data_IF_742502964999
#
_entry.id   IF_742502964999
#
_cell.length_a   1.000
_cell.length_b   1.000
_cell.length_c   1.000
_cell.angle_alpha   90.00
_cell.angle_beta   90.00
_cell.angle_gamma   90.00
#
_symmetry.space_group_name_H-M   'P 1'
#
loop_
_entity.id
_entity.type
_entity.pdbx_description
1 polymer ?
#
# COMPACT_ATOMS: atom_id res chain seq x y z
N UNK A 1 -2.89 19.84 -21.63
CA UNK A 1 -3.56 20.47 -20.47
C UNK A 1 -2.01 20.72 -19.70
N UNK A 2 -2.38 21.51 -18.69
CA UNK A 2 -1.44 21.86 -18.13
C UNK A 2 -1.80 21.75 -16.36
N UNK A 3 -0.82 21.31 -15.93
CA UNK A 3 -0.22 21.01 -14.36
C UNK A 3 0.65 22.34 -13.33
N UNK A 4 0.48 22.79 -12.71
CA UNK A 4 1.41 23.52 -11.30
C UNK A 4 0.45 23.82 -10.06
N UNK A 5 1.87 24.18 -8.72
CA UNK A 5 1.54 24.71 -7.98
C UNK A 5 1.29 26.02 -8.07
N UNK A 6 0.27 26.67 -7.34
CA UNK A 6 -0.17 27.89 -7.43
C UNK A 6 1.01 28.82 -7.23
N UNK A 7 1.48 30.03 -8.02
CA UNK A 7 2.74 30.61 -7.02
C UNK A 7 2.15 31.83 -6.42
N UNK A 8 0.78 32.20 -6.35
CA UNK A 8 0.01 32.86 -5.36
C UNK A 8 -1.58 32.30 -5.46
N UNK A 9 -1.61 33.10 -4.40
CA UNK A 9 -3.34 32.93 -4.39
C UNK A 9 -4.28 34.38 -5.33
N UNK A 10 -3.76 34.80 -6.46
CA UNK A 10 -4.61 35.34 -7.35
C UNK A 10 -5.49 35.03 -8.30
N UNK A 11 -5.33 33.47 -8.35
CA UNK A 11 -6.28 33.06 -9.71
C UNK A 11 -7.16 32.03 -9.11
N UNK A 12 -8.69 32.10 -9.39
CA UNK A 12 -10.26 31.40 -9.35
C UNK A 12 -10.25 29.85 -10.12
N UNK A 13 -10.51 28.95 -9.20
CA UNK A 13 -11.46 27.87 -9.61
C UNK A 13 -12.26 28.16 -10.89
N UNK A 14 -12.03 28.07 -11.80
CA UNK A 14 -13.53 28.24 -12.82
C UNK A 14 -14.83 27.28 -12.85
N UNK A 15 -14.53 26.18 -11.99
CA UNK A 15 -15.91 25.12 -11.85
C UNK A 15 -16.25 26.12 -10.54
N UNK A 16 -15.94 26.16 -9.16
CA UNK A 16 -16.38 26.62 -8.50
C UNK A 16 -16.18 27.78 -7.71
N UNK A 17 -15.78 28.94 -8.40
CA UNK A 17 -15.65 30.55 -8.19
C UNK A 17 -14.56 30.60 -6.96
N UNK A 18 -13.91 29.59 -5.96
CA UNK A 18 -13.37 30.23 -4.87
C UNK A 18 -12.02 30.27 -5.46
N UNK A 19 -11.39 30.65 -4.54
CA UNK A 19 -9.67 30.93 -4.47
C UNK A 19 -8.67 29.86 -4.37
N UNK A 20 -8.08 29.63 -5.38
CA UNK A 20 -6.27 28.36 -5.51
C UNK A 20 -5.99 29.37 -4.85
N UNK A 21 -5.45 28.66 -3.58
CA UNK A 21 -4.41 28.83 -2.77
C UNK A 21 -2.95 28.73 -2.94
N UNK A 22 -2.28 29.61 -2.36
CA UNK A 22 -0.45 29.43 -2.89
C UNK A 22 -0.34 28.28 -2.44
N UNK A 23 0.39 27.58 -3.19
CA UNK A 23 1.29 26.37 -3.34
C UNK A 23 0.84 25.34 -2.79
N UNK A 24 -0.40 25.56 -3.56
CA UNK A 24 -1.64 24.42 -4.16
C UNK A 24 -1.47 24.10 -4.94
N UNK A 25 -1.62 22.26 -5.64
CA UNK A 25 -1.97 21.88 -6.89
C UNK A 25 -3.06 22.37 -7.75
N UNK A 26 -2.84 22.54 -9.24
CA UNK A 26 -4.12 22.82 -9.88
C UNK A 26 -3.91 22.73 -11.10
N UNK A 27 -4.98 22.37 -11.89
CA UNK A 27 -5.05 22.24 -12.85
C UNK A 27 -5.35 23.14 -14.48
N UNK A 28 -4.86 22.99 -15.18
CA UNK A 28 -5.37 23.70 -16.27
C UNK A 28 -5.72 23.73 -17.72
N UNK A 29 -7.26 23.98 -18.05
CA UNK A 29 -7.29 23.37 -19.53
C UNK A 29 -6.91 24.17 -20.30
N UNK A 30 -5.72 24.28 -21.22
CA UNK A 30 -5.25 25.53 -22.25
C UNK A 30 -6.38 25.22 -23.29
N UNK A 31 -6.41 26.32 -24.08
CA UNK A 31 -7.06 26.39 -25.28
C UNK A 31 -6.96 27.64 -26.26
N UNK A 32 -6.90 27.62 -27.57
CA UNK A 32 -6.29 28.65 -28.72
C UNK A 32 -7.18 29.59 -28.61
N UNK A 33 -7.10 30.59 -28.03
CA UNK A 33 -7.62 32.01 -28.02
C UNK A 33 -7.58 32.64 -29.93
N UNK A 34 -8.70 33.51 -29.96
CA UNK A 34 -8.71 34.73 -31.00
C UNK A 34 -7.43 34.88 -31.37
N UNK A 35 -6.59 35.27 -30.75
CA UNK A 35 -5.07 36.17 -30.73
C UNK A 35 -4.35 35.26 -30.81
N UNK A 36 -2.82 35.53 -30.45
CA UNK A 36 -1.39 35.21 -30.47
C UNK A 36 -1.48 34.14 -29.17
N UNK A 37 -2.68 34.60 -27.62
CA UNK A 37 -2.05 34.19 -26.50
C UNK A 37 -3.15 33.00 -26.24
N UNK A 38 -2.84 32.19 -25.62
CA UNK A 38 -3.18 30.63 -25.47
C UNK A 38 -4.39 31.27 -23.84
N UNK A 39 -5.47 31.06 -23.74
CA UNK A 39 -6.29 30.93 -22.73
C UNK A 39 -6.08 29.66 -21.32
N UNK A 40 -6.27 30.07 -20.81
CA UNK A 40 -5.74 29.11 -19.53
C UNK A 40 -6.67 29.51 -18.30
N UNK A 41 -7.65 28.16 -18.09
CA UNK A 41 -8.28 28.11 -17.19
C UNK A 41 -8.01 27.62 -15.82
N UNK A 42 -7.85 27.85 -14.90
CA UNK A 42 -7.65 27.29 -13.58
C UNK A 42 -8.61 26.55 -13.43
N UNK A 43 -8.27 25.83 -12.51
CA UNK A 43 -9.58 24.59 -11.64
C UNK A 43 -8.50 24.17 -10.14
N UNK A 44 -9.29 24.12 -9.48
CA UNK A 44 -8.85 22.67 -8.61
C UNK A 44 -8.92 21.76 -8.65
N UNK A 45 -7.41 20.97 -8.26
CA UNK A 45 -7.52 19.19 -8.61
C UNK A 45 -8.88 19.06 -9.07
N UNK A 46 -9.55 19.05 -7.78
CA UNK A 46 -11.03 17.94 -7.63
C UNK A 46 -12.17 18.39 -8.72
N UNK A 47 -12.18 19.97 -9.08
CA UNK A 47 -12.91 21.14 -9.83
C UNK A 47 -12.75 20.44 -11.16
N UNK A 48 -11.36 20.26 -11.83
CA UNK A 48 -10.80 20.08 -13.11
C UNK A 48 -12.07 18.88 -13.72
N UNK A 49 -12.88 18.89 -14.88
CA UNK A 49 -13.36 18.43 -15.55
C UNK A 49 -12.71 17.17 -16.33
N UNK A 50 -12.51 15.91 -15.88
CA UNK A 50 -11.34 15.08 -16.39
C UNK A 50 -12.36 14.14 -17.07
N UNK A 51 -13.93 14.57 -17.06
CA UNK A 51 -14.10 13.19 -17.69
C UNK A 51 -14.59 14.39 -19.64
N UNK A 52 -14.02 15.36 -19.60
CA UNK A 52 -14.05 16.16 -20.85
C UNK A 52 -12.89 15.99 -21.81
N UNK A 53 -11.79 15.30 -20.78
CA UNK A 53 -10.32 15.37 -21.15
C UNK A 53 -9.66 14.07 -21.10
N UNK A 54 -10.61 12.98 -21.85
CA UNK A 54 -9.95 11.46 -21.77
C UNK A 54 -9.25 11.14 -23.59
N UNK A 55 -8.07 10.56 -22.75
CA UNK A 55 -6.50 10.39 -23.16
C UNK A 55 -6.01 11.80 -23.72
N UNK A 56 -5.22 11.94 -22.58
CA UNK A 56 -3.85 12.69 -22.39
C UNK A 56 -2.79 11.64 -22.08
N UNK A 57 -1.85 11.26 -22.50
CA UNK A 57 -0.85 10.70 -21.86
C UNK A 57 -0.08 11.49 -20.49
N UNK A 58 0.78 10.84 -19.60
CA UNK A 58 1.01 11.90 -18.51
C UNK A 58 1.79 13.05 -19.05
N UNK A 59 2.95 12.58 -20.27
CA UNK A 59 3.50 13.62 -21.15
C UNK A 59 3.04 14.37 -22.01
N UNK A 60 1.87 14.56 -22.34
CA UNK A 60 1.19 15.89 -22.67
C UNK A 60 0.36 16.81 -21.66
N UNK A 61 1.03 16.21 -20.60
CA UNK A 61 0.19 17.45 -19.41
C UNK A 61 1.64 18.78 -19.43
N UNK A 62 1.66 19.46 -19.91
CA UNK A 62 2.89 20.82 -19.56
C UNK A 62 3.25 20.68 -18.14
N UNK A 63 4.24 20.93 -17.82
CA UNK A 63 4.77 20.90 -15.76
C UNK A 63 4.40 19.80 -15.41
N UNK A 64 3.98 18.41 -16.18
CA UNK A 64 3.92 17.43 -15.04
C UNK A 64 4.96 16.73 -14.84
N UNK A 65 6.34 17.07 -15.36
CA UNK A 65 7.85 16.40 -14.98
C UNK A 65 8.12 17.33 -13.85
N UNK A 66 7.41 18.40 -13.31
CA UNK A 66 8.16 19.05 -12.50
C UNK A 66 7.36 18.76 -10.88
N UNK A 67 6.07 18.34 -11.29
CA UNK A 67 5.55 17.83 -10.21
C UNK A 67 6.37 16.85 -9.18
N UNK A 68 5.91 17.38 -8.02
CA UNK A 68 6.68 15.63 -6.96
C UNK A 68 5.75 14.85 -7.08
N UNK A 69 6.19 13.79 -7.34
CA UNK A 69 5.61 12.31 -7.50
C UNK A 69 4.75 12.01 -6.31
N UNK A 70 4.66 12.56 -4.85
CA UNK A 70 4.34 12.08 -4.11
C UNK A 70 2.87 11.93 -3.95
N UNK A 71 2.39 13.22 -4.57
CA UNK A 71 0.63 13.60 -4.53
C UNK A 71 -0.11 13.59 -5.76
N UNK A 72 0.15 12.83 -6.44
CA UNK A 72 -0.58 11.47 -7.37
C UNK A 72 -1.80 10.83 -6.84
N UNK A 73 -2.12 10.85 -5.56
CA UNK A 73 -2.94 9.42 -5.10
C UNK A 73 -3.82 10.12 -4.69
N UNK A 74 -4.78 10.57 -5.25
CA UNK A 74 -5.91 11.67 -5.03
C UNK A 74 -6.72 11.37 -5.73
N UNK A 75 -6.80 10.91 -7.05
CA UNK A 75 -7.75 11.21 -8.11
C UNK A 75 -7.71 10.07 -8.90
N UNK A 76 -8.39 8.79 -7.98
CA UNK A 76 -9.44 7.56 -8.80
C UNK A 76 -10.33 7.45 -7.43
N UNK A 77 -10.92 7.61 -7.68
CA UNK A 77 -12.67 7.46 -6.95
C UNK A 77 -13.05 8.47 -6.17
N UNK A 78 -14.52 8.45 -7.51
CA UNK A 78 -15.94 8.81 -7.18
C UNK A 78 -16.44 9.21 -8.33
N UNK A 79 -16.73 8.66 -9.21
CA UNK A 79 -18.35 8.72 -9.50
C UNK A 79 -19.46 7.81 -8.76
N UNK A 80 -19.95 8.17 -8.39
CA UNK A 80 -21.63 7.76 -8.34
C UNK A 80 -22.56 8.92 -8.01
N UNK A 81 -23.00 9.70 -7.83
CA UNK A 81 -24.48 10.55 -8.01
C UNK A 81 -25.43 10.31 -8.11
N UNK A 82 -26.08 9.45 -8.44
CA UNK A 82 -27.96 10.18 -8.53
C UNK A 82 -29.22 10.34 -7.66
N UNK A 83 -29.42 11.31 -7.60
CA UNK A 83 -30.86 11.14 -6.48
C UNK A 83 -32.57 10.96 -6.95
N UNK A 84 -32.95 10.27 -6.68
CA UNK A 84 -34.49 10.61 -6.15
C UNK A 84 -35.45 9.42 -5.84
N UNK A 85 -36.37 10.23 -5.11
CA UNK A 85 -37.43 9.87 -4.18
C UNK A 85 -38.56 8.46 -5.42
N UNK A 86 -39.11 7.49 -4.67
CA UNK A 86 -40.42 7.39 -4.91
C UNK A 86 -40.59 5.39 -5.06
N UNK A 87 -41.31 5.74 -3.26
CA UNK A 87 -42.38 5.00 -3.21
C UNK A 87 -42.40 3.31 -3.56
N UNK A 88 -42.82 2.18 -2.03
CA UNK A 88 -43.65 1.73 -1.59
C UNK A 88 -43.76 0.31 -2.66
N UNK A 89 -42.99 -0.83 -2.41
CA UNK A 89 -44.25 -2.46 -2.03
C UNK A 89 -42.84 -3.67 -2.29
N UNK A 90 -42.44 -4.61 -1.20
CA UNK A 90 -42.86 -5.88 -0.30
C UNK A 90 -41.95 -6.88 -1.91
N UNK A 91 -40.91 -7.16 -1.69
CA UNK A 91 -40.32 -8.64 -1.85
C UNK A 91 -39.41 -8.93 -2.49
N UNK A 92 -38.76 -9.90 -1.26
CA UNK A 92 -37.64 -11.17 -1.14
C UNK A 92 -36.24 -10.55 -1.05
N UNK A 93 -35.69 -11.03 0.32
CA UNK A 93 -33.93 -11.17 0.56
C UNK A 93 -33.10 -11.95 -0.67
N UNK A 94 -32.53 -11.54 -0.90
CA UNK A 94 -31.14 -12.88 -1.05
C UNK A 94 -29.80 -12.06 -0.39
N UNK A 95 -28.93 -12.07 0.43
CA UNK A 95 -28.27 -11.98 1.38
C UNK A 95 -26.94 -11.10 0.79
N UNK A 96 -26.73 -9.87 2.15
CA UNK A 96 -26.07 -8.90 2.10
C UNK A 96 -24.59 -9.07 2.20
N UNK A 97 -23.62 -9.31 1.28
CA UNK A 97 -22.05 -9.61 1.81
C UNK A 97 -21.68 -8.65 1.09
N UNK A 98 -21.38 -7.12 0.90
CA UNK A 98 -20.14 -6.21 0.57
C UNK A 98 -19.72 -6.28 1.34
N UNK A 99 -18.64 -6.98 1.37
CA UNK A 99 -17.66 -6.80 2.87
C UNK A 99 -17.11 -5.12 3.01
N UNK A 100 -17.40 -4.47 3.83
CA UNK A 100 -16.82 -3.24 4.23
C UNK A 100 -15.68 -3.21 4.07
N UNK A 101 -15.01 -2.22 3.12
CA UNK A 101 -14.08 -2.17 2.86
C UNK A 101 -13.22 -1.60 3.80
N UNK A 102 -12.47 -1.35 4.66
CA UNK A 102 -12.08 -0.53 5.63
C UNK A 102 -11.71 0.32 4.78
N UNK A 103 -11.83 1.48 4.82
CA UNK A 103 -10.99 2.65 4.23
C UNK A 103 -9.71 3.26 5.26
N UNK A 104 -8.61 3.54 4.93
CA UNK A 104 -7.39 3.79 6.00
C UNK A 104 -6.96 4.97 5.32
N UNK A 105 -7.08 6.09 6.31
CA UNK A 105 -6.96 7.48 6.14
C UNK A 105 -5.18 7.62 5.99
N UNK A 106 -4.44 7.70 5.01
CA UNK A 106 -3.10 7.63 4.97
C UNK A 106 -3.02 8.82 4.55
N UNK A 107 -1.88 9.49 5.59
CA UNK A 107 -1.16 10.78 5.44
C UNK A 107 -0.07 11.10 5.51
N UNK A 108 0.58 11.91 4.45
CA UNK A 108 1.91 11.84 4.31
C UNK A 108 2.53 12.37 6.12
N UNK A 109 1.91 13.36 6.25
CA UNK A 109 1.92 13.95 7.43
C UNK A 109 2.19 12.82 8.96
N UNK A 110 1.52 11.94 8.53
CA UNK A 110 1.40 11.13 9.05
C UNK A 110 2.71 9.91 9.64
N UNK A 111 3.58 10.02 8.57
CA UNK A 111 4.07 9.26 8.15
C UNK A 111 5.64 9.46 8.90
N UNK A 112 6.54 8.51 9.99
CA UNK A 112 7.49 9.17 11.10
C UNK A 112 8.49 8.28 10.17
N UNK A 113 9.65 8.89 10.87
CA UNK A 113 11.15 8.52 10.59
C UNK A 113 11.82 7.53 11.44
N UNK A 114 10.63 7.83 12.94
CA UNK A 114 10.70 6.98 14.01
C UNK A 114 9.62 5.63 14.44
N UNK A 115 9.41 4.59 14.61
CA UNK A 115 8.75 3.81 15.52
C UNK A 115 8.75 4.01 17.47
N UNK A 116 7.88 4.97 17.17
CA UNK A 116 8.08 5.17 19.12
C UNK A 116 9.29 5.86 19.67
N UNK A 117 10.40 5.10 20.14
CA UNK A 117 11.29 5.70 20.76
C UNK A 117 12.70 5.30 19.71
N UNK A 118 12.36 4.34 18.70
CA UNK A 118 13.12 3.58 17.85
C UNK A 118 13.39 3.84 16.84
N UNK A 119 14.57 4.55 16.00
CA UNK A 119 15.22 5.02 15.12
C UNK A 119 14.91 3.96 14.00
N UNK A 120 14.53 4.59 12.21
CA UNK A 120 14.54 3.79 11.64
C UNK A 120 15.54 4.04 11.03
N UNK A 121 15.97 2.95 9.89
CA UNK A 121 17.02 3.48 8.41
C UNK A 121 16.02 4.35 7.67
N UNK A 122 17.49 4.75 6.82
CA UNK A 122 15.97 6.13 5.97
C UNK A 122 15.31 5.83 5.39
N UNK A 123 15.40 4.73 4.71
CA UNK A 123 13.79 4.16 3.69
C UNK A 123 12.62 3.41 4.61
N UNK A 124 12.93 2.71 5.93
CA UNK A 124 11.98 2.78 6.58
C UNK A 124 11.47 3.71 7.20
N UNK A 125 10.12 3.85 7.27
CA UNK A 125 8.77 4.41 7.99
C UNK A 125 7.86 3.98 8.09
N UNK A 126 7.30 4.41 9.57
CA UNK A 126 6.20 4.23 10.11
C UNK A 126 4.91 4.95 10.58
N UNK A 127 3.64 4.24 10.13
CA UNK A 127 2.43 4.76 10.06
C UNK A 127 1.62 4.07 10.79
N UNK A 128 0.93 4.94 12.20
CA UNK A 128 0.48 3.73 13.21
C UNK A 128 0.85 2.85 13.67
N UNK A 129 0.36 1.15 13.91
CA UNK A 129 1.13 0.43 14.06
C UNK A 129 2.00 -0.59 12.92
N UNK A 130 2.36 0.15 11.93
CA UNK A 130 3.30 -0.36 10.75
C UNK A 130 4.51 0.35 10.89
N UNK A 131 5.51 -0.40 10.46
CA UNK A 131 6.64 -0.08 9.75
C UNK A 131 6.60 -0.55 8.42
N UNK A 132 6.94 0.06 7.46
CA UNK A 132 7.09 -0.12 6.32
C UNK A 132 8.33 0.29 5.31
N UNK A 133 8.75 0.13 4.38
CA UNK A 133 9.86 0.02 3.50
C UNK A 133 9.10 1.22 2.06
N UNK A 134 10.00 2.09 2.11
CA UNK A 134 9.67 2.98 1.21
C UNK A 134 9.99 3.04 -0.47
N UNK A 135 9.31 2.73 -1.56
CA UNK A 135 9.66 2.47 -2.73
C UNK A 135 11.03 2.69 -2.96
N UNK A 136 11.10 1.58 -3.46
CA UNK A 136 12.68 1.47 -4.30
C UNK A 136 12.95 1.96 -5.71
N UNK A 137 13.60 2.18 -6.05
CA UNK A 137 13.71 2.46 -7.31
C UNK A 137 13.61 0.86 -8.34
N UNK A 138 12.71 1.25 -9.86
CA UNK A 138 12.17 -0.15 -9.76
C UNK A 138 11.33 -0.89 -9.41
N UNK A 139 10.05 -0.41 -8.34
CA UNK A 139 9.55 -1.13 -7.78
C UNK A 139 8.12 -0.64 -8.63
N UNK A 140 7.37 -1.35 -9.14
CA UNK A 140 6.77 -1.36 -10.07
C UNK A 140 5.23 -1.43 -9.79
N UNK A 141 3.85 -0.92 -9.66
CA UNK A 141 2.79 -0.74 -9.19
C UNK A 141 1.91 -1.92 -10.44
N UNK A 142 1.17 -2.86 -9.84
CA UNK A 142 0.74 -3.77 -10.80
C UNK A 142 -0.59 -4.60 -10.27
N UNK A 143 -1.50 -5.00 -11.41
CA UNK A 143 -2.66 -5.91 -10.89
C UNK A 143 -2.37 -6.94 -10.08
N UNK A 144 -1.51 -7.46 -11.00
CA UNK A 144 -0.75 -8.67 -9.86
C UNK A 144 -0.03 -8.74 -9.10
N UNK A 145 -0.36 -9.00 -7.66
CA UNK A 145 0.43 -9.12 -6.84
C UNK A 145 0.46 -10.32 -6.13
N UNK A 146 2.05 -10.86 -6.04
CA UNK A 146 2.59 -11.82 -5.27
C UNK A 146 3.07 -11.68 -3.78
N UNK A 147 2.12 -11.91 -2.80
CA UNK A 147 2.62 -11.58 -1.43
C UNK A 147 3.08 -12.90 -0.27
N UNK A 148 4.12 -12.48 0.49
CA UNK A 148 4.21 -13.52 1.06
C UNK A 148 4.31 -13.23 2.75
N UNK A 149 4.59 -14.02 3.27
CA UNK A 149 4.92 -14.03 4.38
C UNK A 149 6.59 -14.03 4.75
N UNK A 150 7.05 -13.63 5.67
CA UNK A 150 8.87 -13.23 6.23
C UNK A 150 9.47 -14.91 6.69
N UNK A 151 8.75 -14.63 8.45
CA UNK A 151 9.60 -15.22 9.42
C UNK A 151 8.80 -17.26 9.06
N UNK A 152 9.53 -18.33 8.59
CA UNK A 152 8.73 -19.51 8.35
C UNK A 152 8.58 -19.69 6.97
N UNK A 153 8.18 -18.78 5.81
CA UNK A 153 7.97 -18.96 4.53
C UNK A 153 9.14 -18.64 3.37
N UNK A 154 9.64 -17.25 3.59
CA UNK A 154 10.80 -16.48 2.87
C UNK A 154 12.39 -16.97 3.68
N UNK A 155 12.41 -16.27 5.07
CA UNK A 155 13.13 -16.69 5.76
C UNK A 155 13.34 -18.03 6.90
N UNK A 156 14.36 -18.61 7.03
CA UNK A 156 14.08 -19.58 8.54
C UNK A 156 14.98 -19.14 9.13
N UNK A 157 14.40 -18.81 10.15
CA UNK A 157 15.03 -17.58 11.29
C UNK A 157 15.14 -18.19 12.26
N UNK A 158 16.13 -18.16 13.33
CA UNK A 158 16.23 -18.53 14.78
C UNK A 158 15.63 -18.02 16.03
N UNK A 159 14.82 -18.45 16.06
CA UNK A 159 13.53 -18.19 17.40
C UNK A 159 14.72 -17.75 18.61
N UNK A 160 15.77 -18.47 18.74
CA UNK A 160 16.49 -18.23 19.98
C UNK A 160 17.38 -16.88 19.90
N UNK A 161 17.71 -17.05 18.27
CA UNK A 161 18.85 -16.12 18.10
C UNK A 161 18.60 -14.58 17.62
N UNK A 162 18.55 -13.33 18.00
CA UNK A 162 18.17 -12.12 17.45
C UNK A 162 19.77 -11.68 17.10
N UNK A 163 19.26 -11.00 15.86
CA UNK A 163 20.35 -10.54 15.05
C UNK A 163 20.09 -9.74 13.56
N UNK A 164 20.62 -9.18 12.73
CA UNK A 164 20.51 -8.93 11.34
C UNK A 164 20.58 -10.10 10.60
N UNK A 165 21.83 -10.82 11.02
CA UNK A 165 23.01 -12.16 10.60
C UNK A 165 21.86 -13.18 10.72
N UNK A 166 20.44 -13.22 11.60
CA UNK A 166 19.85 -14.69 12.91
C UNK A 166 19.55 -15.09 11.68
N UNK A 167 19.20 -15.51 10.44
CA UNK A 167 18.49 -16.25 8.83
C UNK A 167 19.66 -16.63 7.67
N UNK A 168 18.55 -17.66 7.49
CA UNK A 168 18.88 -18.25 6.14
C UNK A 168 17.12 -18.75 5.11
N UNK A 169 17.92 -18.76 3.72
CA UNK A 169 16.70 -18.53 2.91
C UNK A 169 15.92 -20.20 3.55
N UNK A 170 14.62 -20.38 3.39
CA UNK A 170 14.09 -21.24 3.73
C UNK A 170 14.20 -22.06 2.51
N UNK A 171 14.16 -21.99 1.68
CA UNK A 171 14.37 -22.94 0.00
C UNK A 171 14.87 -22.10 -0.89
N UNK A 172 16.30 -22.74 -1.28
CA UNK A 172 17.09 -22.26 -2.54
C UNK A 172 17.10 -21.59 -3.81
N UNK A 173 15.65 -22.27 -4.23
CA UNK A 173 14.94 -21.66 -4.99
C UNK A 173 14.20 -20.43 -5.03
N UNK A 174 14.24 -19.93 -3.59
CA UNK A 174 13.44 -18.36 -3.38
C UNK A 174 13.67 -17.52 -4.49
N UNK A 175 15.03 -17.05 -4.74
CA UNK A 175 16.31 -16.25 -5.16
C UNK A 175 15.46 -16.41 -6.74
N UNK A 176 15.38 -17.45 -8.09
CA UNK A 176 15.03 -17.64 -8.75
C UNK A 176 13.20 -17.18 -9.34
N UNK A 177 12.67 -17.56 -8.13
CA UNK A 177 11.27 -17.61 -8.20
C UNK A 177 11.17 -16.50 -7.87
N UNK A 178 11.49 -15.45 -7.04
CA UNK A 178 10.96 -14.33 -7.01
C UNK A 178 10.92 -12.96 -7.87
N UNK A 179 12.53 -13.98 -8.52
CA UNK A 179 12.65 -12.93 -9.84
C UNK A 179 12.24 -13.44 -11.24
N UNK A 180 11.75 -14.30 -10.96
CA UNK A 180 10.49 -15.11 -12.11
C UNK A 180 9.45 -14.28 -11.99
N UNK A 181 8.82 -14.45 -10.84
CA UNK A 181 7.75 -13.85 -10.80
C UNK A 181 7.68 -12.00 -10.94
N UNK A 182 9.01 -11.45 -10.40
CA UNK A 182 8.80 -10.07 -11.04
C UNK A 182 9.31 -9.77 -12.77
N UNK A 183 9.41 -10.40 -13.32
CA UNK A 183 9.51 -10.50 -14.47
C UNK A 183 8.33 -10.93 -15.22
N UNK A 184 7.74 -11.67 -14.60
CA UNK A 184 6.35 -12.00 -15.20
C UNK A 184 5.20 -10.92 -14.98
N UNK A 185 5.94 -9.78 -14.61
CA UNK A 185 4.81 -8.44 -13.78
C UNK A 185 4.15 -8.65 -12.52
N UNK A 186 4.55 -9.54 -11.84
CA UNK A 186 4.00 -8.71 -10.25
C UNK A 186 4.36 -8.17 -9.84
N UNK A 187 3.92 -7.70 -8.89
CA UNK A 187 4.36 -6.71 -7.50
C UNK A 187 4.73 -8.11 -6.69
N UNK A 188 6.13 -7.49 -6.06
CA UNK A 188 6.27 -8.12 -4.57
C UNK A 188 6.13 -8.08 -3.67
N UNK A 189 5.58 -8.36 -2.73
CA UNK A 189 4.69 -7.75 -1.31
C UNK A 189 5.31 -8.57 -0.15
N UNK A 190 5.90 -7.89 1.01
CA UNK A 190 5.96 -8.95 2.27
C UNK A 190 5.32 -8.71 3.29
N UNK A 191 4.03 -9.09 3.64
CA UNK A 191 3.47 -8.64 4.85
C UNK A 191 3.61 -9.56 6.47
N UNK A 192 4.18 -8.57 7.12
CA UNK A 192 4.69 -9.53 8.61
C UNK A 192 4.43 -9.04 9.89
N UNK A 193 4.23 -9.90 10.34
CA UNK A 193 3.55 -9.59 12.46
C UNK A 193 4.81 -9.82 12.85
N UNK A 194 5.39 -8.93 13.10
CA UNK A 194 6.54 -9.02 14.55
C UNK A 194 6.17 -7.83 15.94
N UNK A 195 5.19 -8.71 17.12
CA UNK A 195 5.02 -8.22 17.91
C UNK A 195 5.73 -7.79 18.80
N UNK A 196 7.39 -8.66 18.81
CA UNK A 196 8.17 -8.16 19.70
C UNK A 196 8.50 -6.72 19.83
N UNK A 197 8.68 -6.01 18.61
CA UNK A 197 8.96 -4.55 18.39
C UNK A 197 8.21 -4.02 19.25
N UNK A 198 7.07 -4.05 19.35
CA UNK A 198 5.71 -3.59 20.12
C UNK A 198 6.28 -4.03 21.83
N UNK A 199 6.00 -5.16 22.18
CA UNK A 199 6.27 -5.88 23.59
C UNK A 199 7.60 -5.71 24.09
N UNK A 200 8.96 -5.64 23.13
CA UNK A 200 9.87 -5.59 24.04
C UNK A 200 10.21 -3.76 24.26
N UNK A 201 9.99 -3.32 25.18
CA UNK A 201 9.65 -1.54 25.21
C UNK A 201 11.15 -0.93 25.82
N UNK A 202 11.86 -1.88 26.64
CA UNK A 202 13.06 -0.97 26.66
C UNK A 202 14.56 -2.03 25.65
N UNK A 203 14.46 -2.66 24.93
CA UNK A 203 14.85 -3.34 23.90
C UNK A 203 14.36 -3.42 22.47
N UNK A 204 13.34 -2.14 22.30
CA UNK A 204 12.64 -1.91 20.98
C UNK A 204 13.66 -1.73 19.75
N UNK A 205 14.65 -1.08 19.92
CA UNK A 205 15.76 -0.26 19.10
C UNK A 205 16.36 -1.81 18.47
N UNK A 206 16.92 -3.19 19.62
CA UNK A 206 17.12 -4.17 18.96
C UNK A 206 16.27 -5.30 18.25
N UNK A 207 14.78 -5.22 18.89
CA UNK A 207 13.47 -6.17 17.65
C UNK A 207 13.91 -5.15 16.28
N UNK A 208 13.73 -4.02 16.25
CA UNK A 208 13.26 -3.12 14.97
C UNK A 208 14.50 -3.35 14.05
N UNK A 209 15.92 -3.12 14.32
CA UNK A 209 17.47 -3.34 13.91
C UNK A 209 17.80 -5.06 13.65
N UNK A 210 17.05 -5.86 14.83
CA UNK A 210 17.13 -7.71 14.13
C UNK A 210 16.04 -8.22 13.26
N UNK A 211 14.82 -7.18 12.66
CA UNK A 211 13.72 -7.46 11.61
C UNK A 211 14.12 -7.10 10.34
N UNK A 212 14.64 -5.39 10.48
CA UNK A 212 14.88 -4.59 9.46
C UNK A 212 16.17 -5.54 8.71
N UNK A 213 17.65 -5.34 9.69
CA UNK A 213 18.19 -6.19 9.16
C UNK A 213 18.61 -7.41 8.07
N UNK A 214 17.84 -8.10 8.77
CA UNK A 214 16.99 -9.26 8.27
C UNK A 214 16.34 -8.82 6.74
N UNK A 215 15.27 -8.59 6.78
CA UNK A 215 14.47 -7.89 5.18
C UNK A 215 15.55 -7.12 4.67
N UNK A 216 16.51 -6.15 5.08
CA UNK A 216 17.18 -5.68 4.05
C UNK A 216 18.41 -6.51 3.04
N UNK A 217 19.25 -7.51 4.00
CA UNK A 217 19.97 -8.90 3.46
C UNK A 217 19.05 -10.10 2.82
N UNK A 218 17.62 -9.92 3.00
CA UNK A 218 17.03 -10.55 1.98
C UNK A 218 16.84 -10.11 0.75
N UNK A 219 16.19 -8.70 0.93
CA UNK A 219 16.07 -7.98 0.12
C UNK A 219 17.19 -7.59 -1.33
N UNK A 220 18.43 -7.67 -0.56
CA UNK A 220 19.86 -7.49 -1.36
C UNK A 220 20.30 -9.02 -1.53
N UNK A 221 19.77 -10.10 -0.79
CA UNK A 221 20.10 -11.56 -1.71
C UNK A 221 18.72 -11.60 -2.55
N UNK A 222 17.87 -11.35 -3.05
CA UNK A 222 17.33 -11.72 -3.99
C UNK A 222 16.88 -10.89 -5.21
N UNK A 223 17.84 -9.97 -5.13
CA UNK A 223 18.01 -9.04 -6.39
C UNK A 223 17.16 -8.61 -7.21
N UNK A 224 15.27 -8.89 -6.29
CA UNK A 224 14.19 -7.89 -7.15
C UNK A 224 13.71 -6.80 -6.32
N UNK A 225 12.99 -5.68 -6.38
CA UNK A 225 12.42 -4.90 -5.61
C UNK A 225 11.05 -5.41 -4.75
N UNK A 226 11.13 -5.20 -3.72
CA UNK A 226 10.52 -5.84 -2.45
C UNK A 226 9.49 -4.82 -1.84
N UNK A 227 8.22 -4.60 -1.52
CA UNK A 227 7.73 -3.85 -1.04
C UNK A 227 7.07 -4.39 0.47
N UNK A 228 7.73 -3.99 1.40
CA UNK A 228 7.43 -4.36 3.27
C UNK A 228 6.71 -3.61 3.92
N UNK A 229 5.89 -4.60 4.73
CA UNK A 229 5.11 -4.16 5.65
C UNK A 229 4.86 -4.88 7.08
N UNK A 230 5.44 -4.49 8.40
CA UNK A 230 5.71 -4.87 9.06
C UNK A 230 4.40 -4.72 10.32
N UNK A 231 3.70 -5.50 10.75
CA UNK A 231 2.68 -4.96 11.69
C UNK A 231 2.88 -5.34 12.88
N UNK A 232 3.65 -4.38 13.63
CA UNK A 232 4.19 -4.31 15.19
C UNK A 232 3.34 -4.74 16.33
N UNK A 233 1.99 -4.12 15.93
CA UNK A 233 0.78 -3.82 17.33
C UNK A 233 0.66 -5.47 17.42
N UNK A 234 -0.04 -5.51 18.70
CA UNK A 234 -0.60 -7.01 19.41
C UNK A 234 -1.92 -7.27 18.82
N UNK A 235 -1.93 -9.11 18.75
CA UNK A 235 -2.96 -9.41 18.85
C UNK A 235 -3.74 -9.42 20.23
N UNK A 236 -5.15 -9.53 20.09
CA UNK A 236 -5.76 -9.90 21.24
C UNK A 236 -5.81 -10.39 22.53
N UNK A 237 -5.06 -9.51 23.92
CA UNK A 237 -4.49 -10.56 24.44
C UNK A 237 -5.70 -10.28 25.87
N UNK A 238 -6.12 -10.89 25.66
CA UNK A 238 -7.55 -10.54 27.07
C UNK A 238 -8.81 -9.15 26.69
N UNK A 239 -9.26 -9.51 27.87
CA UNK A 239 -10.54 -8.61 27.54
C UNK A 239 -10.56 -7.00 26.94
N UNK A 240 -9.67 -6.32 27.28
CA UNK A 240 -9.38 -4.59 27.12
C UNK A 240 -8.25 -4.34 26.28
N UNK A 241 -7.90 -5.21 25.40
CA UNK A 241 -6.89 -4.65 24.08
C UNK A 241 -7.24 -4.70 22.86
N UNK A 242 -7.46 -3.41 22.31
CA UNK A 242 -8.03 -3.60 20.76
C UNK A 242 -6.88 -4.05 20.11
N UNK A 243 -8.11 -5.08 19.28
CA UNK A 243 -6.77 -5.84 18.45
C UNK A 243 -6.52 -5.09 17.01
N UNK A 244 -5.29 -5.19 17.00
CA UNK A 244 -4.42 -4.58 15.79
C UNK A 244 -4.98 -4.34 14.30
N UNK A 245 -5.71 -3.33 13.78
CA UNK A 245 -6.42 -3.77 12.31
C UNK A 245 -5.17 -4.21 11.39
N UNK A 246 -3.63 -3.96 11.20
CA UNK A 246 -2.67 -4.21 10.31
C UNK A 246 -2.30 -6.01 10.65
N UNK A 247 -2.66 -6.11 11.87
CA UNK A 247 -1.76 -7.76 11.93
C UNK A 247 -2.76 -8.71 11.33
N UNK A 248 -2.00 -9.11 10.99
CA UNK A 248 -2.35 -10.86 10.35
C UNK A 248 -3.08 -11.19 11.33
N UNK A 249 -4.74 -12.22 11.13
CA UNK A 249 -5.03 -12.03 10.33
C UNK A 249 -5.79 -10.78 9.51
N UNK A 250 -6.00 -10.17 10.14
CA UNK A 250 -6.71 -9.20 9.63
C UNK A 250 -6.32 -7.96 8.33
N UNK A 251 -6.82 -7.88 7.26
CA UNK A 251 -6.03 -7.26 6.37
C UNK A 251 -5.82 -5.68 6.21
N UNK A 252 -5.83 -5.31 7.37
CA UNK A 252 -5.15 -4.06 6.92
C UNK A 252 -3.81 -3.81 6.42
N UNK A 253 -2.78 -4.23 6.20
CA UNK A 253 -1.81 -3.91 5.74
C UNK A 253 -1.76 -4.19 4.09
N UNK A 254 -2.97 -5.32 3.85
CA UNK A 254 -3.08 -5.43 2.44
C UNK A 254 -3.83 -4.13 1.73
N UNK A 255 -4.93 -3.61 2.67
CA UNK A 255 -5.48 -2.34 2.36
C UNK A 255 -4.63 -0.96 2.45
N UNK A 256 -4.07 -1.35 3.28
CA UNK A 256 -3.00 -0.15 3.14
C UNK A 256 -1.89 0.20 1.78
N UNK A 257 -1.69 -0.99 1.45
CA UNK A 257 -0.57 -1.47 -0.01
C UNK A 257 -1.64 -1.01 -0.94
N UNK A 258 -2.54 -1.95 -1.14
CA UNK A 258 -4.16 -1.59 -2.19
C UNK A 258 -4.46 0.05 -2.35
N UNK A 259 -4.55 0.92 -1.53
CA UNK A 259 -4.90 2.15 -1.48
C UNK A 259 -3.72 3.07 -1.66
N UNK A 260 -2.96 3.17 -0.90
CA UNK A 260 -1.77 4.13 -0.90
C UNK A 260 -0.81 3.58 -1.76
N UNK A 261 -0.24 2.56 -2.19
CA UNK A 261 1.04 1.97 -2.23
C UNK A 261 0.67 1.54 -4.00
N UNK A 262 -0.02 1.33 -4.61
CA UNK A 262 -0.32 0.73 -5.59
C UNK A 262 -0.99 1.31 -7.05
N UNK A 263 -0.80 2.99 -6.92
CA UNK A 263 -0.83 4.16 -7.60
C UNK A 263 -2.81 3.82 -8.10
N UNK A 264 -3.13 3.71 -7.44
CA UNK A 264 -4.89 3.33 -7.87
C UNK A 264 -4.99 2.28 -9.20
N UNK A 265 -3.99 1.29 -9.53
CA UNK A 265 -4.05 0.43 -10.11
C UNK A 265 -4.82 -1.12 -9.61
N UNK A 266 -5.85 -0.99 -10.55
CA UNK A 266 -7.16 -2.07 -9.14
C UNK A 266 -6.46 -3.36 -9.48
N UNK A 267 -6.21 -4.17 -8.03
CA UNK A 267 -5.87 -5.65 -8.44
C UNK A 267 -6.73 -6.73 -8.76
N UNK A 268 -6.31 -7.40 -9.43
CA UNK A 268 -6.68 -8.93 -9.91
C UNK A 268 -6.37 -9.82 -8.90
N UNK A 269 -7.50 -10.04 -8.34
CA UNK A 269 -7.49 -10.95 -6.60
C UNK A 269 -7.72 -12.32 -7.52
N UNK A 270 -7.92 -12.71 -8.32
CA UNK A 270 -7.70 -14.01 -9.03
C UNK A 270 -6.48 -14.26 -9.79
N UNK A 271 -5.61 -13.34 -10.03
CA UNK A 271 -4.42 -13.31 -10.28
C UNK A 271 -3.20 -13.24 -9.51
N UNK A 272 -3.66 -13.03 -8.43
CA UNK A 272 -2.84 -12.74 -7.24
C UNK A 272 -3.07 -13.58 -6.03
N UNK A 273 -1.89 -13.74 -5.26
CA UNK A 273 -1.94 -14.43 -3.98
C UNK A 273 -0.53 -14.47 -3.25
N UNK A 274 -1.23 -15.28 -2.38
CA UNK A 274 -0.50 -15.12 -0.89
C UNK A 274 -0.14 -16.30 -0.45
N UNK A 275 1.36 -16.71 0.44
CA UNK A 275 1.96 -17.42 0.40
C UNK A 275 3.09 -17.52 1.71
N UNK A 276 2.67 -18.08 2.56
CA UNK A 276 3.01 -18.25 4.15
C UNK A 276 2.57 -19.49 4.85
N UNK A 277 3.42 -19.54 6.17
CA UNK A 277 3.85 -21.29 6.86
C UNK A 277 2.44 -20.88 7.84
N UNK A 278 1.99 -19.73 8.14
CA UNK A 278 0.36 -20.17 9.29
C UNK A 278 -0.44 -20.47 8.80
N UNK A 279 -0.43 -21.30 8.27
CA UNK A 279 -1.78 -22.12 7.49
C UNK A 279 -3.59 -23.05 8.09
N UNK A 280 -2.82 -23.30 10.14
CA UNK A 280 -3.73 -23.63 10.39
C UNK A 280 -3.63 -25.26 10.58
N UNK A 281 -2.27 -25.98 9.98
CA UNK A 281 -2.34 -27.56 10.12
C UNK A 281 -1.69 -27.78 11.65
N UNK A 282 -2.00 -28.37 11.96
CA UNK A 282 -1.61 -29.24 13.72
C UNK A 282 -0.09 -28.92 14.04
N UNK A 283 0.96 -29.06 13.18
CA UNK A 283 1.96 -28.79 13.37
C UNK A 283 2.43 -27.05 13.24
N UNK A 284 1.59 -26.44 12.62
CA UNK A 284 1.53 -24.58 12.60
C UNK A 284 0.98 -23.72 14.13
N UNK A 285 1.82 -22.83 13.61
CA UNK A 285 2.06 -22.11 15.16
C UNK A 285 1.12 -21.10 14.86
N UNK A 286 0.04 -21.07 14.48
CA UNK A 286 -1.22 -20.36 14.20
C UNK A 286 -1.65 -20.93 12.63
N UNK A 287 -2.96 -20.05 12.89
CA UNK A 287 -3.60 -19.83 11.37
C UNK A 287 -3.80 -18.13 10.74
N UNK A 288 -2.71 -17.46 10.76
CA UNK A 288 -2.88 -16.09 10.40
C UNK A 288 -2.59 -16.10 9.36
N UNK A 289 -1.96 -16.66 8.73
CA UNK A 289 -1.45 -16.48 7.05
C UNK A 289 -2.90 -16.64 5.92
N UNK A 290 -3.39 -18.44 6.06
CA UNK A 290 -4.48 -18.50 5.50
C UNK A 290 -5.49 -17.58 5.54
N UNK A 291 -5.69 -17.17 7.07
CA UNK A 291 -7.07 -16.28 6.89
C UNK A 291 -6.80 -15.25 7.05
N UNK A 292 -5.59 -14.59 6.54
CA UNK A 292 -5.47 -13.20 5.61
C UNK A 292 -5.75 -13.36 4.52
N UNK A 293 -5.70 -14.11 3.56
CA UNK A 293 -5.81 -14.58 2.28
C UNK A 293 -7.34 -15.19 2.16
N UNK A 294 -7.80 -15.50 3.19
CA UNK A 294 -9.29 -15.63 2.94
C UNK A 294 -9.91 -14.29 3.11
N UNK A 295 -9.71 -13.31 4.13
CA UNK A 295 -10.33 -12.01 4.53
C UNK A 295 -10.24 -11.03 3.25
N UNK A 296 -9.01 -11.18 2.23
CA UNK A 296 -8.87 -10.20 0.93
C UNK A 296 -9.20 -11.29 -0.01
N UNK A 297 -9.86 -12.36 -0.39
CA UNK A 297 -9.97 -13.11 -1.13
C UNK A 297 -8.71 -14.00 -1.97
N UNK A 298 -7.83 -14.25 -2.11
CA UNK A 298 -6.55 -14.31 -2.63
C UNK A 298 -6.45 -15.86 -2.18
N UNK A 299 -5.89 -16.70 -3.45
CA UNK A 299 -5.16 -17.90 -2.84
C UNK A 299 -4.09 -17.90 -2.38
N UNK A 300 -4.04 -19.14 -1.82
CA UNK A 300 -2.89 -19.46 -0.90
C UNK A 300 -2.15 -20.34 -1.06
N UNK A 301 -1.05 -20.24 -0.84
CA UNK A 301 0.08 -21.71 -0.35
C UNK A 301 0.57 -21.46 0.34
N UNK A 302 1.01 -22.95 0.59
CA UNK A 302 1.88 -22.93 2.01
C UNK A 302 3.99 -23.09 1.93
N UNK A 303 4.97 -22.76 2.02
CA UNK A 303 6.32 -22.63 1.24
C UNK A 303 6.50 -23.90 0.90
N UNK A 304 6.62 -24.83 1.88
CA UNK A 304 6.85 -26.38 0.81
C UNK A 304 6.50 -26.81 -0.27
N UNK A 305 5.38 -26.43 -0.89
CA UNK A 305 4.61 -26.53 -1.91
C UNK A 305 4.78 -25.07 -2.57
N UNK A 306 5.08 -24.14 -2.82
CA UNK A 306 5.10 -23.32 -3.57
C UNK A 306 6.68 -22.82 -3.82
N UNK A 307 7.52 -23.27 -3.13
CA UNK A 307 9.22 -22.96 -3.22
C UNK A 307 9.93 -24.47 -3.76
N UNK A 308 9.20 -25.34 -3.11
CA UNK A 308 9.55 -26.88 -3.46
C UNK A 308 10.08 -27.06 -4.74
#
# INVERSE_FOLDING_TARGET
MKAEYAKSNRSSCKACSEAIEAKSLRLASVSKGKGPYDVVKWHHLRCFPLSSHSHSAPEAIEGFSSLKVSNLFSCVQNESQETEEGDLRKGKLCPPDVKAVVNISFLVSDVKSKYKEANLLPKWKAFQTVIFLERDDGLHDSSKIAAFDFDGCLAKTAVNRVGANAWSLMHSSIPDKLQSLYNDGYKLVIFTNESNIERWKNKRQVAVDSKIGRLNQFIEKVKVPVQVFIACGLGKSGKAQEDDLFRKPKPGMWYLMEQHFNSGIAIDIDQSFYVGDAAGRESDHSDADIKFAEAIGLKFYVPEEYFA
#
